data_IF_955538876547
#
_entry.id   IF_955538876547
#
_cell.length_a   1.000
_cell.length_b   1.000
_cell.length_c   1.000
_cell.angle_alpha   90.00
_cell.angle_beta   90.00
_cell.angle_gamma   90.00
#
_symmetry.space_group_name_H-M   'P 1'
#
loop_
_entity.id
_entity.type
_entity.pdbx_description
1 polymer ?
#
# COMPACT_ATOMS: atom_id res chain seq x y z
N UNK A 1 -0.18 7.70 6.86
CA UNK A 1 -1.01 8.55 5.53
C UNK A 1 -2.32 8.64 5.96
N UNK A 2 -3.23 9.97 5.46
CA UNK A 2 -4.21 10.07 6.39
C UNK A 2 -4.86 10.56 4.58
N UNK A 3 -6.75 10.71 4.55
CA UNK A 3 -7.04 11.35 3.43
C UNK A 3 -8.00 12.38 4.09
N UNK A 4 -7.63 13.65 4.12
CA UNK A 4 -8.31 14.80 4.44
C UNK A 4 -9.88 14.88 4.68
N UNK A 5 -10.35 14.25 3.32
CA UNK A 5 -11.88 14.54 2.94
C UNK A 5 -12.58 13.30 3.47
N UNK A 6 -12.09 12.01 4.39
CA UNK A 6 -12.56 11.32 5.45
C UNK A 6 -12.85 11.28 6.62
N UNK A 7 -12.10 12.30 6.90
CA UNK A 7 -11.70 12.52 8.32
C UNK A 7 -12.12 14.01 8.95
N UNK A 8 -12.77 14.19 10.45
CA UNK A 8 -13.08 15.30 10.96
C UNK A 8 -11.80 15.89 11.85
N UNK A 9 -11.88 16.94 12.16
CA UNK A 9 -11.16 17.59 12.57
C UNK A 9 -10.32 17.55 13.79
N UNK A 10 -11.24 16.41 14.50
CA UNK A 10 -11.18 16.27 16.35
C UNK A 10 -10.27 15.02 15.91
N UNK A 11 -10.69 13.76 14.71
CA UNK A 11 -10.25 12.84 14.32
C UNK A 11 -8.71 12.95 13.92
N UNK A 12 -8.54 14.17 13.63
CA UNK A 12 -7.03 14.15 12.91
C UNK A 12 -6.41 14.92 13.94
N UNK A 13 -6.60 15.56 14.71
CA UNK A 13 -6.06 16.09 15.86
C UNK A 13 -5.39 14.97 16.96
N UNK A 14 -6.20 14.28 16.83
CA UNK A 14 -6.27 12.39 17.98
C UNK A 14 -4.95 11.84 17.29
N UNK A 15 -4.99 11.90 15.77
CA UNK A 15 -3.73 11.42 15.21
C UNK A 15 -2.36 12.12 15.38
N UNK A 16 -2.85 13.32 15.29
CA UNK A 16 -1.34 14.12 15.81
C UNK A 16 -0.87 13.78 17.02
N UNK A 17 -1.71 13.74 18.03
CA UNK A 17 -0.99 13.14 19.31
C UNK A 17 -0.42 11.86 19.74
N UNK A 18 -0.52 10.82 18.52
CA UNK A 18 -0.35 9.77 18.99
C UNK A 18 0.87 8.95 17.37
N UNK A 19 0.84 9.99 16.97
CA UNK A 19 2.06 10.06 15.55
C UNK A 19 2.99 10.97 15.32
N UNK A 20 3.96 11.18 14.87
CA UNK A 20 5.29 11.78 15.28
C UNK A 20 4.85 12.70 13.42
N UNK A 21 4.02 11.80 13.02
CA UNK A 21 3.87 12.34 11.39
C UNK A 21 2.42 11.85 10.79
N UNK A 22 1.44 13.06 10.72
CA UNK A 22 0.55 12.45 9.84
C UNK A 22 0.32 13.21 8.56
N UNK A 23 0.23 12.22 7.65
CA UNK A 23 1.29 13.02 5.81
C UNK A 23 -0.04 13.10 5.45
N UNK A 24 -1.02 13.77 4.54
CA UNK A 24 -2.15 14.39 3.77
C UNK A 24 -1.59 13.52 2.80
N UNK A 25 -2.81 12.25 2.43
CA UNK A 25 -2.22 12.05 0.92
C UNK A 25 -4.32 12.28 -0.35
N UNK A 26 -3.66 12.59 -1.55
CA UNK A 26 -5.02 13.11 -2.38
C UNK A 26 -5.50 11.03 -2.78
N UNK A 27 -6.25 10.91 -2.79
CA UNK A 27 -7.28 9.36 -3.08
C UNK A 27 -6.86 9.39 -4.58
N UNK A 28 -6.32 8.27 -4.09
CA UNK A 28 -6.24 7.49 -5.80
C UNK A 28 -7.75 6.24 -6.22
N UNK A 29 -8.50 6.47 -7.06
CA UNK A 29 -9.76 5.53 -7.02
C UNK A 29 -9.47 4.85 -8.21
N UNK A 30 -9.87 3.46 -7.62
CA UNK A 30 -10.32 2.08 -9.11
C UNK A 30 -11.03 2.87 -9.69
N UNK A 31 -10.53 2.62 -11.27
CA UNK A 31 -11.94 3.07 -12.68
C UNK A 31 -12.57 1.55 -12.49
N UNK A 32 -11.46 0.49 -12.41
CA UNK A 32 -12.14 -0.91 -12.54
C UNK A 32 -12.99 -1.22 -11.15
N UNK A 33 -14.16 -0.85 -11.14
CA UNK A 33 -15.12 -0.97 -10.00
C UNK A 33 -16.23 -2.18 -9.99
N UNK A 34 -16.32 -2.55 -11.35
CA UNK A 34 -16.65 -3.94 -11.87
C UNK A 34 -16.68 -5.20 -11.04
N UNK A 35 -14.39 -5.01 -11.14
CA UNK A 35 -13.90 -6.59 -10.45
C UNK A 35 -14.29 -6.10 -8.94
N UNK A 36 -14.26 -5.23 -8.35
CA UNK A 36 -14.43 -4.83 -6.83
C UNK A 36 -16.35 -5.37 -6.40
N UNK A 37 -16.99 -5.43 -7.37
CA UNK A 37 -18.12 -5.61 -6.99
C UNK A 37 -18.38 -7.31 -7.43
N UNK A 38 -17.72 -7.57 -7.91
CA UNK A 38 -17.72 -9.33 -8.93
C UNK A 38 -17.22 -9.88 -7.39
N UNK A 39 -16.02 -9.60 -6.72
CA UNK A 39 -15.44 -9.68 -5.39
C UNK A 39 -16.09 -9.53 -4.37
N UNK A 40 -16.74 -8.71 -4.22
CA UNK A 40 -17.76 -8.26 -3.13
C UNK A 40 -17.34 -7.08 -2.06
N UNK A 41 -16.55 -6.62 -2.82
CA UNK A 41 -15.43 -5.43 -1.90
C UNK A 41 -15.62 -4.42 -2.82
N UNK A 42 -16.41 -3.21 -2.54
CA UNK A 42 -16.93 -2.23 -3.51
C UNK A 42 -16.30 -1.35 -2.16
N UNK A 43 -15.86 -1.32 -0.85
CA UNK A 43 -15.60 -0.50 -0.39
C UNK A 43 -13.50 -0.24 -0.69
N UNK A 44 -13.19 -1.14 -1.16
CA UNK A 44 -11.45 -0.69 -1.62
C UNK A 44 -11.86 0.21 -3.36
N UNK A 45 -12.50 1.02 -3.24
CA UNK A 45 -12.68 1.68 -4.43
C UNK A 45 -11.31 2.99 -4.82
N UNK A 46 -11.33 2.73 -2.80
CA UNK A 46 -9.97 3.72 -2.94
C UNK A 46 -8.34 3.29 -2.57
N UNK A 47 -8.59 1.85 -2.25
CA UNK A 47 -7.41 1.05 -2.08
C UNK A 47 -5.92 1.78 -3.00
N UNK A 48 -5.96 2.20 -4.17
CA UNK A 48 -5.05 2.53 -4.68
C UNK A 48 -4.26 3.52 -3.88
N UNK A 49 -5.12 4.46 -3.28
CA UNK A 49 -4.21 5.51 -2.14
C UNK A 49 -3.09 4.78 -1.60
N UNK A 50 -2.83 3.62 -1.29
CA UNK A 50 -1.94 2.90 -0.90
C UNK A 50 -0.70 3.11 -1.61
N UNK A 51 -0.31 3.19 -2.94
CA UNK A 51 0.35 3.63 -3.99
C UNK A 51 1.11 4.97 -3.46
N UNK A 52 0.55 5.84 -2.66
CA UNK A 52 1.49 6.95 -2.30
C UNK A 52 2.68 6.66 -1.37
N UNK A 53 2.79 5.68 -0.86
CA UNK A 53 3.35 5.08 -0.08
C UNK A 53 5.04 5.20 -1.05
N UNK A 54 5.09 5.13 -2.06
CA UNK A 54 6.04 5.37 -3.12
C UNK A 54 6.29 6.40 -3.03
N UNK A 55 5.86 8.02 -3.15
CA UNK A 55 6.19 9.32 -3.64
C UNK A 55 6.69 9.56 -1.86
N UNK A 56 6.87 8.71 -0.94
CA UNK A 56 7.09 9.71 0.51
C UNK A 56 8.90 9.52 0.27
N UNK A 57 9.85 10.08 -0.37
CA UNK A 57 10.79 9.73 -0.85
C UNK A 57 12.00 10.87 0.14
N UNK A 58 10.95 11.50 1.41
CA UNK A 58 11.67 12.08 2.72
C UNK A 58 12.16 10.88 3.59
N UNK A 59 11.41 9.71 3.35
CA UNK A 59 12.36 7.94 4.07
C UNK A 59 12.78 7.51 3.58
N UNK A 60 13.85 7.08 3.78
CA UNK A 60 14.65 5.70 3.37
C UNK A 60 14.06 4.54 2.92
N UNK A 61 13.65 4.20 3.45
CA UNK A 61 12.77 2.94 3.74
C UNK A 61 11.62 3.17 4.74
N UNK A 62 10.55 2.55 4.18
CA UNK A 62 9.02 2.25 5.56
C UNK A 62 8.67 0.91 5.60
N UNK A 63 8.37 0.66 6.48
CA UNK A 63 7.75 -0.83 6.72
C UNK A 63 6.28 -0.36 6.64
N UNK A 64 5.23 -0.50 6.28
CA UNK A 64 3.94 -0.41 6.03
C UNK A 64 3.35 -1.92 6.62
N UNK A 65 2.17 -1.23 7.41
CA UNK A 65 1.74 -1.88 7.79
C UNK A 65 0.14 -1.86 7.51
N UNK A 66 -1.55 -2.69 7.23
CA UNK A 66 -2.56 -2.00 6.92
C UNK A 66 -3.10 -1.60 8.69
N UNK A 67 -4.06 -0.83 8.77
CA UNK A 67 -5.07 -0.61 10.10
C UNK A 67 -4.94 -2.14 11.08
N UNK A 68 -5.57 -2.68 10.23
CA UNK A 68 -6.17 -4.34 11.00
C UNK A 68 -4.83 -4.83 11.27
N UNK A 69 -3.88 -4.61 11.18
CA UNK A 69 -2.50 -5.63 11.08
C UNK A 69 -2.70 -5.22 12.98
N UNK A 70 -2.16 -6.39 13.26
CA UNK A 70 -1.60 -6.34 15.02
C UNK A 70 0.06 -6.91 15.19
N UNK A 71 0.73 -6.02 15.07
CA UNK A 71 2.22 -6.35 15.70
C UNK A 71 2.68 -6.99 17.02
N UNK A 72 3.05 -8.31 17.29
CA UNK A 72 3.28 -8.92 17.88
C UNK A 72 4.33 -9.04 18.95
N UNK A 73 5.22 -8.03 18.52
CA UNK A 73 6.59 -7.85 18.78
C UNK A 73 6.95 -6.64 17.75
N UNK A 74 8.32 -6.32 18.17
CA UNK A 74 8.86 -4.70 17.61
C UNK A 74 9.65 -5.15 16.14
N UNK A 75 9.18 -4.89 15.56
CA UNK A 75 9.37 -5.21 13.81
C UNK A 75 10.14 -4.15 12.96
N UNK A 76 11.68 -3.65 14.00
CA UNK A 76 12.82 -2.94 13.62
C UNK A 76 13.43 -3.39 12.57
N UNK A 77 13.69 -5.11 12.77
CA UNK A 77 14.57 -5.63 12.00
C UNK A 77 14.05 -5.78 10.31
N UNK A 78 13.33 -5.46 10.44
CA UNK A 78 11.98 -5.23 9.05
C UNK A 78 12.87 -4.08 8.22
N UNK A 79 13.68 -3.28 8.39
CA UNK A 79 13.68 -2.33 8.44
C UNK A 79 15.60 -2.07 7.57
N UNK A 80 15.94 -3.89 8.02
CA UNK A 80 17.34 -4.30 7.85
C UNK A 80 17.42 -4.89 6.49
N UNK A 81 15.99 -5.29 5.63
CA UNK A 81 15.52 -5.86 4.38
C UNK A 81 16.12 -4.98 3.34
N UNK A 82 17.47 -5.54 2.39
CA UNK A 82 18.00 -5.21 1.45
C UNK A 82 16.57 -4.30 0.78
N UNK A 83 15.98 -5.27 0.33
CA UNK A 83 15.42 -5.12 -0.86
C UNK A 83 14.63 -3.71 -1.15
N UNK A 84 14.17 -3.32 -2.46
CA UNK A 84 13.27 -2.15 -2.54
C UNK A 84 12.10 -2.31 -2.62
N UNK A 85 11.64 -3.91 -2.20
CA UNK A 85 10.33 -4.05 -1.81
C UNK A 85 10.57 -5.71 -1.90
N UNK A 86 9.64 -5.13 -0.50
CA UNK A 86 9.16 -7.13 -0.09
C UNK A 86 8.24 -7.26 0.60
N UNK A 87 6.98 -8.26 0.78
CA UNK A 87 6.03 -8.55 1.02
C UNK A 87 5.87 -9.65 1.45
N UNK A 88 4.61 -9.91 2.80
CA UNK A 88 4.45 -11.48 3.41
C UNK A 88 3.54 -12.31 1.75
N UNK A 89 3.80 -13.26 1.79
CA UNK A 89 3.33 -14.43 1.04
C UNK A 89 1.88 -14.29 1.43
N UNK A 90 1.03 -14.26 -0.12
CA UNK A 90 -0.27 -14.32 0.26
C UNK A 90 -0.57 -15.90 1.00
N UNK A 91 -1.42 -16.37 1.59
CA UNK A 91 -2.08 -17.27 2.16
C UNK A 91 -2.71 -18.17 0.81
N UNK A 92 -3.69 -17.88 0.50
CA UNK A 92 -4.46 -18.02 -0.60
C UNK A 92 -3.73 -18.43 -1.31
N UNK A 93 -2.95 -17.52 -2.21
CA UNK A 93 -1.99 -17.48 -3.73
C UNK A 93 -0.78 -17.40 -3.21
N UNK A 94 -0.26 -18.85 -3.18
CA UNK A 94 1.39 -19.07 -3.03
C UNK A 94 2.21 -18.11 -4.04
N UNK A 95 1.91 -17.69 -4.86
CA UNK A 95 3.12 -17.01 -6.28
C UNK A 95 2.57 -15.78 -6.07
N UNK A 96 1.61 -15.17 -5.34
CA UNK A 96 1.21 -13.74 -5.13
C UNK A 96 1.44 -13.47 -3.37
N UNK A 97 1.98 -12.30 -3.50
CA UNK A 97 2.44 -11.77 -2.08
C UNK A 97 0.77 -10.79 -1.39
N UNK A 98 0.58 -10.47 -0.28
CA UNK A 98 -0.29 -9.81 0.80
C UNK A 98 0.27 -8.27 0.80
N UNK A 99 -0.64 -7.18 0.65
CA UNK A 99 0.01 -5.80 0.42
C UNK A 99 -0.75 -5.15 2.29
N UNK A 100 -0.63 -6.02 2.86
CA UNK A 100 -0.49 -6.00 4.16
C UNK A 100 0.36 -5.38 5.30
N UNK A 101 1.16 -5.97 4.75
CA UNK A 101 2.82 -5.77 5.50
C UNK A 101 3.78 -5.67 4.14
N UNK A 102 4.35 -4.73 4.60
CA UNK A 102 5.36 -4.44 3.00
C UNK A 102 6.30 -3.58 3.59
N UNK A 103 7.76 -3.56 3.17
CA UNK A 103 8.57 -3.00 3.41
C UNK A 103 8.96 -2.15 1.29
N UNK A 104 8.96 -0.82 1.85
CA UNK A 104 9.25 -0.37 0.45
C UNK A 104 10.01 0.71 1.06
N UNK A 105 11.53 0.92 -0.52
CA UNK A 105 12.57 1.78 -0.61
C UNK A 105 11.33 2.82 -1.69
N UNK A 106 10.69 4.13 -1.03
CA UNK A 106 10.23 5.16 -1.97
C UNK A 106 10.90 5.62 -2.80
N UNK A 107 10.73 6.04 -4.09
CA UNK A 107 11.07 6.30 -5.57
C UNK A 107 9.67 6.77 -6.47
N UNK A 108 10.28 7.99 -6.83
CA UNK A 108 9.09 8.30 -8.03
C UNK A 108 8.72 7.93 -8.86
N UNK A 109 9.58 7.37 -9.94
CA UNK A 109 9.86 6.49 -11.18
C UNK A 109 8.93 4.89 -10.54
N UNK A 110 9.22 4.47 -9.84
CA UNK A 110 8.14 3.45 -9.19
C UNK A 110 6.59 3.94 -8.97
N UNK A 111 6.44 5.08 -8.23
CA UNK A 111 4.99 5.75 -8.00
C UNK A 111 4.75 6.13 -9.50
N UNK A 112 5.20 6.82 -10.12
CA UNK A 112 4.36 7.51 -11.30
C UNK A 112 4.05 5.70 -12.37
N UNK A 113 5.10 5.07 -12.42
CA UNK A 113 4.83 3.86 -13.11
C UNK A 113 3.41 2.62 -12.46
N UNK A 114 3.44 2.84 -11.03
CA UNK A 114 1.87 2.36 -10.29
C UNK A 114 0.71 2.97 -10.56
N UNK A 115 1.05 4.67 -10.79
CA UNK A 115 0.11 5.64 -10.71
C UNK A 115 -0.97 5.29 -12.38
N UNK A 116 0.46 5.41 -13.20
CA UNK A 116 0.00 4.99 -14.55
C UNK A 116 -0.74 3.67 -14.90
N UNK A 117 -0.29 2.86 -14.27
CA UNK A 117 -1.16 1.09 -13.84
C UNK A 117 -2.19 1.06 -12.93
N UNK A 118 -2.34 2.09 -12.30
CA UNK A 118 -3.28 2.61 -11.69
C UNK A 118 -4.77 3.04 -12.00
N UNK A 119 -4.49 4.45 -12.76
CA UNK A 119 -5.14 4.84 -13.63
C UNK A 119 -5.74 4.55 -14.97
N UNK A 120 -5.13 3.52 -15.58
CA UNK A 120 -5.24 2.54 -17.07
C UNK A 120 -6.37 1.42 -16.11
N UNK A 121 -6.41 1.29 -15.17
CA UNK A 121 -7.11 0.07 -14.60
C UNK A 121 -6.88 -1.14 -14.72
N UNK A 122 -5.29 -1.34 -14.35
CA UNK A 122 -4.76 -2.77 -14.58
C UNK A 122 -4.43 -2.81 -13.83
N UNK A 123 -5.29 -4.01 -12.71
CA UNK A 123 -5.20 -4.88 -11.61
C UNK A 123 -6.38 -5.91 -12.05
N UNK A 124 -5.89 -6.87 -11.59
CA UNK A 124 -7.01 -8.12 -12.11
C UNK A 124 -7.95 -8.34 -11.07
N UNK A 125 -7.94 -7.76 -9.52
CA UNK A 125 -8.78 -7.88 -8.49
C UNK A 125 -9.39 -6.01 -8.66
N UNK A 126 -9.02 -5.48 -9.04
CA UNK A 126 -9.35 -4.04 -8.95
C UNK A 126 -8.77 -3.20 -7.59
N UNK A 127 -8.18 -3.64 -7.01
CA UNK A 127 -7.58 -3.13 -5.29
C UNK A 127 -6.26 -3.33 -5.93
N UNK A 128 -5.46 -2.49 -4.45
CA UNK A 128 -4.33 -2.02 -4.69
C UNK A 128 -3.18 -3.65 -4.47
N UNK A 129 -3.70 -5.07 -3.93
CA UNK A 129 -2.75 -6.09 -3.65
C UNK A 129 -2.95 -6.80 -5.15
N UNK A 130 -3.79 -6.47 -6.10
CA UNK A 130 -3.43 -7.29 -8.08
C UNK A 130 -2.84 -6.01 -8.32
N UNK A 131 -3.06 -4.78 -8.13
CA UNK A 131 -2.06 -4.03 -9.26
C UNK A 131 -0.72 -3.78 -8.62
N UNK A 132 -0.40 -4.77 -7.34
CA UNK A 132 1.30 -4.44 -6.90
C UNK A 132 1.53 -5.72 -7.45
N UNK A 133 1.05 -7.06 -7.15
CA UNK A 133 1.39 -8.33 -8.07
C UNK A 133 1.04 -8.27 -9.11
N UNK A 134 0.96 -7.30 -10.11
CA UNK A 134 0.90 -7.21 -11.47
C UNK A 134 2.39 -6.67 -11.81
N UNK A 135 2.60 -5.43 -10.90
CA UNK A 135 3.69 -4.60 -11.49
C UNK A 135 5.00 -5.34 -10.86
N UNK A 136 4.91 -6.38 -10.19
CA UNK A 136 6.44 -6.69 -9.25
C UNK A 136 6.11 -8.37 -10.32
N UNK A 137 5.34 -8.76 -10.63
CA UNK A 137 5.24 -9.98 -11.13
C UNK A 137 6.72 -10.23 -12.44
N UNK A 138 7.46 -9.22 -12.97
CA UNK A 138 8.69 -9.44 -13.68
C UNK A 138 9.88 -8.46 -12.62
N UNK A 139 8.96 -7.56 -11.40
CA UNK A 139 10.46 -6.85 -11.14
C UNK A 139 11.42 -8.10 -9.74
N UNK A 140 12.31 -7.63 -9.15
CA UNK A 140 12.75 -8.10 -8.41
C UNK A 140 12.29 -7.69 -6.78
N UNK A 141 11.75 -8.52 -5.89
CA UNK A 141 10.87 -8.81 -4.97
C UNK A 141 11.08 -9.45 -3.53
N UNK A 142 11.28 -9.38 -2.55
CA UNK A 142 11.52 -10.42 -1.66
C UNK A 142 10.38 -10.84 -0.63
N UNK A 143 10.60 -12.37 -0.52
CA UNK A 143 9.25 -13.21 -0.51
C UNK A 143 9.09 -13.21 1.11
N UNK A 144 10.14 -12.52 2.00
CA UNK A 144 10.44 -13.02 3.29
C UNK A 144 10.16 -11.70 4.24
N UNK A 145 9.28 -11.90 4.64
CA UNK A 145 8.82 -10.88 5.62
C UNK A 145 8.39 -11.59 7.18
#
# INVERSE_FOLDING_TARGET
MITLESLSADTITDLKSLYDYVIPVERIRSPNTANLYLMGRPDLSYAFTKIALWRQTQFRKIVYLDADVVALRALDELFNIEASFAAAPDIGWPDAFNSGVMVIKPDMGEYWSLHTMATAGESFDGADQGLLNQYYEHRPWQRRL
#
